data_IF_932477259520
#
_entry.id   IF_932477259520
#
_cell.length_a   1.000
_cell.length_b   1.000
_cell.length_c   1.000
_cell.angle_alpha   90.00
_cell.angle_beta   90.00
_cell.angle_gamma   90.00
#
_symmetry.space_group_name_H-M   'P 1'
#
loop_
_entity.id
_entity.type
_entity.pdbx_description
1 polymer ?
#
# COMPACT_ATOMS: atom_id res chain seq x y z
N UNK A 1 -9.29 -4.33 -15.61
CA UNK A 1 -9.54 -3.15 -13.99
C UNK A 1 -9.72 -1.98 -14.95
N UNK A 2 -11.22 -1.50 -14.37
CA UNK A 2 -12.13 0.37 -14.63
C UNK A 2 -10.44 0.99 -14.24
N UNK A 3 -10.24 1.99 -15.42
CA UNK A 3 -9.33 3.11 -15.23
C UNK A 3 -9.80 3.73 -14.00
N UNK A 4 -8.31 4.27 -13.37
CA UNK A 4 -9.01 5.54 -12.24
C UNK A 4 -9.65 6.77 -12.09
N UNK A 5 -9.86 7.03 -13.86
CA UNK A 5 -10.42 8.55 -14.69
C UNK A 5 -11.91 7.72 -14.28
N UNK A 6 -12.00 6.67 -14.42
CA UNK A 6 -13.51 6.13 -14.96
C UNK A 6 -14.54 6.28 -12.84
N UNK A 7 -13.67 6.36 -11.92
CA UNK A 7 -13.99 6.23 -10.78
C UNK A 7 -14.89 7.47 -10.05
N UNK A 8 -15.74 7.49 -9.42
CA UNK A 8 -16.33 8.66 -8.72
C UNK A 8 -15.60 9.26 -7.45
N UNK A 9 -15.41 10.06 -7.22
CA UNK A 9 -14.56 10.61 -6.10
C UNK A 9 -14.68 10.05 -4.80
N UNK A 10 -16.23 9.19 -4.23
CA UNK A 10 -16.45 8.20 -3.63
C UNK A 10 -16.17 7.26 -3.64
N UNK A 11 -16.11 6.20 -4.84
CA UNK A 11 -14.67 5.43 -5.10
C UNK A 11 -13.32 5.33 -4.96
N UNK A 12 -12.69 6.65 -5.78
CA UNK A 12 -11.67 6.83 -5.27
C UNK A 12 -11.15 6.93 -4.04
N UNK A 13 -11.87 7.55 -3.29
CA UNK A 13 -11.13 7.23 -1.77
C UNK A 13 -11.82 6.19 -1.04
N UNK A 14 -12.83 5.59 -1.44
CA UNK A 14 -13.04 3.68 -1.06
C UNK A 14 -11.40 3.23 -1.04
N UNK A 15 -11.36 3.39 -2.30
CA UNK A 15 -9.99 2.44 -3.10
C UNK A 15 -8.63 2.96 -2.65
N UNK A 16 -8.79 4.16 -2.04
CA UNK A 16 -7.71 4.84 -1.48
C UNK A 16 -7.49 4.01 0.02
N UNK A 17 -8.97 4.17 0.48
CA UNK A 17 -8.60 3.54 1.95
C UNK A 17 -8.26 2.16 1.97
N UNK A 18 -8.91 1.07 1.30
CA UNK A 18 -8.66 -0.15 1.19
C UNK A 18 -7.16 -0.47 0.86
N UNK A 19 -6.34 0.28 -0.24
CA UNK A 19 -4.92 0.39 -0.39
C UNK A 19 -3.87 0.72 0.44
N UNK A 20 -4.76 2.07 1.37
CA UNK A 20 -3.87 2.47 2.94
C UNK A 20 -4.11 1.26 3.81
N UNK A 21 -5.20 0.35 3.94
CA UNK A 21 -5.10 -0.76 4.82
C UNK A 21 -4.48 -1.88 4.42
N UNK A 22 -4.45 -2.00 3.24
CA UNK A 22 -3.94 -2.94 3.13
C UNK A 22 -2.19 -3.29 3.56
N UNK A 23 -1.51 -1.90 2.47
CA UNK A 23 0.16 -1.36 3.52
C UNK A 23 0.06 -1.47 4.38
N UNK A 24 -0.79 -1.00 5.17
CA UNK A 24 -1.06 -1.20 7.30
C UNK A 24 -0.85 -2.44 7.13
N UNK A 25 -1.87 -3.43 6.59
CA UNK A 25 -1.83 -4.68 7.34
C UNK A 25 -0.74 -4.80 6.65
N UNK A 26 -0.08 -5.35 5.67
CA UNK A 26 1.50 -5.96 5.17
C UNK A 26 2.11 -5.45 5.92
N UNK A 27 2.87 -4.31 6.70
CA UNK A 27 3.62 -4.05 7.38
C UNK A 27 3.40 -4.51 8.69
N UNK A 28 2.00 -4.70 9.31
CA UNK A 28 1.94 -5.24 10.98
C UNK A 28 2.25 -6.54 10.69
N UNK A 29 2.19 -7.31 9.52
CA UNK A 29 1.94 -8.93 9.49
C UNK A 29 3.68 -9.44 9.34
N UNK A 30 4.27 -8.29 8.59
CA UNK A 30 5.57 -8.35 8.51
C UNK A 30 6.48 -8.29 9.88
N UNK A 31 5.45 -7.21 10.81
CA UNK A 31 6.58 -7.26 11.65
C UNK A 31 6.66 -8.15 12.94
N UNK A 32 5.01 -8.39 12.84
CA UNK A 32 4.30 -9.77 13.30
C UNK A 32 5.48 -11.25 13.66
N UNK A 33 5.77 -11.00 12.08
CA UNK A 33 6.63 -12.62 11.78
C UNK A 33 8.16 -12.72 11.70
N UNK A 34 8.56 -11.18 11.73
CA UNK A 34 10.24 -10.63 11.96
C UNK A 34 10.17 -11.21 14.05
N UNK A 35 9.38 -10.63 14.43
CA UNK A 35 9.09 -10.48 15.87
C UNK A 35 9.02 -12.07 16.58
N UNK A 36 8.18 -13.27 15.69
CA UNK A 36 8.19 -14.68 16.35
C UNK A 36 9.59 -15.15 15.54
N UNK A 37 10.14 -15.21 14.51
CA UNK A 37 11.26 -15.55 14.31
C UNK A 37 12.61 -14.71 15.42
N UNK A 38 11.93 -14.07 15.34
CA UNK A 38 13.69 -13.38 16.50
C UNK A 38 13.42 -13.95 17.82
N UNK A 39 12.02 -14.51 18.94
CA UNK A 39 11.39 -15.03 19.45
C UNK A 39 11.80 -16.68 19.54
N UNK A 40 11.70 -17.14 18.43
CA UNK A 40 11.96 -18.43 18.48
C UNK A 40 13.75 -18.70 18.34
N UNK A 41 14.50 -17.82 17.96
CA UNK A 41 15.91 -17.87 17.79
C UNK A 41 16.26 -18.66 16.54
N UNK A 42 15.26 -18.19 15.40
CA UNK A 42 15.52 -19.00 14.19
C UNK A 42 16.67 -18.74 13.52
N UNK A 43 17.41 -19.70 12.60
CA UNK A 43 18.53 -19.50 11.94
C UNK A 43 17.94 -18.36 10.73
N UNK A 44 18.96 -17.60 10.66
CA UNK A 44 19.01 -16.56 9.07
C UNK A 44 18.36 -17.04 8.10
N UNK A 45 18.35 -17.99 7.71
CA UNK A 45 17.72 -18.77 6.59
C UNK A 45 16.62 -18.35 6.26
N UNK A 46 15.92 -18.28 7.74
CA UNK A 46 14.14 -17.85 7.51
C UNK A 46 13.87 -16.67 7.89
N UNK A 47 14.78 -15.72 7.74
CA UNK A 47 14.57 -14.28 7.25
C UNK A 47 14.14 -13.78 6.51
N UNK A 48 15.15 -14.55 5.40
CA UNK A 48 15.25 -13.94 4.04
C UNK A 48 13.73 -13.82 3.02
N UNK A 49 12.69 -14.59 3.53
CA UNK A 49 11.59 -14.33 2.66
C UNK A 49 11.26 -12.97 3.55
N UNK A 50 11.12 -12.48 4.67
CA UNK A 50 10.83 -11.30 5.44
C UNK A 50 11.66 -10.20 5.00
N UNK A 51 12.86 -10.46 4.47
CA UNK A 51 13.41 -9.31 3.90
C UNK A 51 13.38 -8.96 1.93
N UNK A 52 12.37 -10.41 1.64
CA UNK A 52 12.08 -10.09 -0.02
C UNK A 52 10.52 -9.58 0.23
N UNK A 53 9.97 -9.29 1.23
CA UNK A 53 8.38 -8.97 1.41
C UNK A 53 8.00 -7.53 0.92
N UNK A 54 9.03 -6.80 1.57
CA UNK A 54 8.59 -5.28 0.94
C UNK A 54 8.60 -5.20 -0.24
N UNK A 55 9.23 -6.37 -1.35
CA UNK A 55 9.55 -6.00 -2.73
C UNK A 55 7.89 -6.11 -2.96
N UNK A 56 7.37 -7.33 -2.69
CA UNK A 56 5.89 -7.54 -3.15
C UNK A 56 5.06 -6.46 -2.88
N UNK A 57 5.15 -5.20 -2.15
CA UNK A 57 4.33 -3.93 -1.62
C UNK A 57 4.48 -3.01 -2.41
N UNK A 58 5.46 -2.93 -3.24
CA UNK A 58 5.93 -1.97 -4.27
C UNK A 58 4.26 -2.03 -5.17
N UNK A 59 3.93 -2.87 -5.95
CA UNK A 59 2.63 -2.78 -6.93
C UNK A 59 1.92 -2.10 -5.95
N UNK A 60 1.13 -2.28 -4.90
CA UNK A 60 0.23 -1.50 -3.68
C UNK A 60 0.78 -0.09 -3.62
N UNK A 61 1.79 0.12 -3.14
CA UNK A 61 2.46 1.56 -3.04
C UNK A 61 2.20 2.63 -4.11
N UNK A 62 2.67 1.70 -5.55
CA UNK A 62 2.47 2.64 -6.70
C UNK A 62 0.89 2.59 -7.09
N UNK A 63 -0.13 1.73 -7.36
CA UNK A 63 -1.30 2.04 -6.96
C UNK A 63 -1.63 2.91 -6.07
N UNK A 64 -1.69 3.19 -4.71
CA UNK A 64 -1.86 3.50 -4.12
C UNK A 64 -1.63 5.35 -3.91
N UNK A 65 0.08 5.70 -4.66
CA UNK A 65 0.23 6.76 -5.07
C UNK A 65 -0.89 7.31 -6.20
N UNK A 66 -0.94 6.43 -7.42
CA UNK A 66 -1.81 6.52 -8.28
C UNK A 66 -3.34 7.12 -8.32
N UNK A 67 -4.09 6.87 -7.08
CA UNK A 67 -4.92 7.11 -6.70
C UNK A 67 -4.95 8.19 -6.33
N UNK A 68 -4.23 8.72 -5.64
CA UNK A 68 -4.19 9.84 -4.66
C UNK A 68 -3.61 10.53 -5.41
N UNK A 69 -2.94 10.26 -6.35
CA UNK A 69 -2.50 11.51 -7.59
C UNK A 69 -4.32 11.79 -8.30
N UNK A 70 -4.71 11.06 -8.72
CA UNK A 70 -5.98 11.68 -9.42
C UNK A 70 -6.76 11.81 -8.65
N UNK A 71 -6.90 11.92 -6.91
CA UNK A 71 -8.11 12.50 -6.20
C UNK A 71 -7.61 14.07 -5.87
N UNK A 72 -5.81 14.08 -5.97
CA UNK A 72 -5.33 15.24 -6.06
C UNK A 72 -5.50 16.02 -6.81
N UNK A 73 -5.53 15.55 -8.25
CA UNK A 73 -5.77 16.28 -9.55
C UNK A 73 -7.35 17.05 -9.67
N UNK A 74 -8.51 16.35 -8.90
CA UNK A 74 -9.54 16.61 -8.94
C UNK A 74 -9.80 17.46 -7.78
N UNK A 75 -9.45 17.64 -6.45
CA UNK A 75 -9.37 18.51 -5.45
C UNK A 75 -8.29 20.44 -5.66
N UNK A 76 -7.71 19.80 -6.40
CA UNK A 76 -6.97 21.18 -7.24
C UNK A 76 -7.56 22.47 -7.14
N UNK A 77 -7.21 23.31 -6.15
CA UNK A 77 -8.00 24.36 -6.93
C UNK A 77 -7.96 24.95 -8.51
N UNK A 78 -8.72 25.26 -8.60
CA UNK A 78 -8.29 25.84 -10.52
C UNK A 78 -7.62 26.94 -10.01
N UNK A 79 -6.48 27.26 -10.10
CA UNK A 79 -5.25 28.05 -10.62
C UNK A 79 -4.96 28.65 -11.91
N UNK A 80 -6.04 28.30 -12.85
CA UNK A 80 -6.32 28.77 -14.21
C UNK A 80 -7.85 28.78 -14.42
N UNK A 81 -8.94 29.70 -13.56
CA UNK A 81 -9.78 30.76 -14.41
C UNK A 81 -10.07 31.89 -13.81
#
# INVERSE_FOLDING_TARGET
MKKWSELSLAELNKTRAKLKGALIGFIVFGVLISLTLFLLKAKLVLFIPAMVLPITWLPIYSSLRSVNDEIRLRNAPNVNQ
#
